data_IF_774142010257
#
_entry.id   IF_774142010257
#
_cell.length_a   1.000
_cell.length_b   1.000
_cell.length_c   1.000
_cell.angle_alpha   90.00
_cell.angle_beta   90.00
_cell.angle_gamma   90.00
#
_symmetry.space_group_name_H-M   'P 1'
#
loop_
_entity.id
_entity.type
_entity.pdbx_description
1 polymer ?
#
# COMPACT_ATOMS: atom_id res chain seq x y z
N UNK A 1 -15.71 -3.41 0.20
CA UNK A 1 -16.12 -2.38 1.37
C UNK A 1 -16.44 -1.16 0.94
N UNK A 2 -17.66 -0.62 -0.05
CA UNK A 2 -17.98 0.59 -0.54
C UNK A 2 -18.38 0.88 1.02
N UNK A 3 -19.17 1.03 1.77
CA UNK A 3 -19.65 1.56 3.37
C UNK A 3 -18.13 2.55 3.62
N UNK A 4 -16.90 1.66 3.96
CA UNK A 4 -15.58 2.17 4.75
C UNK A 4 -15.55 3.75 4.25
N UNK A 5 -15.95 3.89 3.11
CA UNK A 5 -15.12 5.25 2.77
C UNK A 5 -16.41 6.15 2.93
N UNK A 6 -17.14 6.06 3.17
CA UNK A 6 -18.34 7.03 3.63
C UNK A 6 -18.36 7.08 5.50
N UNK A 7 -18.05 5.71 5.91
CA UNK A 7 -18.09 6.42 7.23
C UNK A 7 -16.83 7.24 7.92
N UNK A 8 -15.74 7.04 6.63
CA UNK A 8 -14.61 7.40 7.26
C UNK A 8 -14.28 9.22 7.17
N UNK A 9 -15.08 9.75 6.28
CA UNK A 9 -14.66 10.90 6.57
C UNK A 9 -15.69 11.72 7.88
N UNK A 10 -16.79 10.64 8.01
CA UNK A 10 -17.24 11.01 9.39
C UNK A 10 -16.45 10.81 10.93
N UNK A 11 -15.81 9.64 10.46
CA UNK A 11 -15.21 9.09 11.82
C UNK A 11 -13.72 9.81 12.42
N UNK A 12 -13.37 10.18 11.14
CA UNK A 12 -11.96 10.89 10.82
C UNK A 12 -12.52 13.16 11.56
N UNK A 13 -13.46 13.43 10.89
CA UNK A 13 -14.39 14.60 11.55
C UNK A 13 -14.15 14.71 13.06
N UNK A 14 -14.98 13.68 13.74
CA UNK A 14 -14.87 13.61 14.76
C UNK A 14 -13.85 13.06 15.84
N UNK A 15 -13.14 12.77 15.01
CA UNK A 15 -11.56 12.19 16.12
C UNK A 15 -11.55 11.07 15.98
N UNK A 16 -12.09 9.62 16.15
CA UNK A 16 -13.01 8.89 16.42
C UNK A 16 -12.02 7.81 15.29
N UNK A 17 -11.53 8.13 14.25
CA UNK A 17 -10.82 7.31 13.07
C UNK A 17 -9.58 8.10 12.86
N UNK A 18 -8.20 7.02 12.66
CA UNK A 18 -7.35 7.49 12.28
C UNK A 18 -7.13 8.18 11.03
N UNK A 19 -6.13 8.61 10.41
CA UNK A 19 -5.83 8.53 8.72
C UNK A 19 -5.93 7.27 7.67
N UNK A 20 -6.81 7.19 7.54
CA UNK A 20 -6.83 5.83 6.52
C UNK A 20 -6.90 6.47 4.99
N UNK A 21 -5.70 5.51 3.94
CA UNK A 21 -5.74 6.13 3.08
C UNK A 21 -6.00 4.77 1.83
N UNK A 22 -7.17 5.10 1.05
CA UNK A 22 -7.53 4.09 -0.33
C UNK A 22 -6.60 4.31 -1.08
N UNK A 23 -5.97 2.63 -1.46
CA UNK A 23 -5.10 2.65 -2.35
C UNK A 23 -5.85 1.33 -3.79
N UNK A 24 -5.71 1.95 -4.96
CA UNK A 24 -5.86 0.61 -6.24
C UNK A 24 -4.69 -0.06 -5.81
N UNK A 25 -4.83 -1.59 -6.30
CA UNK A 25 -3.80 -2.34 -7.03
C UNK A 25 -2.48 -1.66 -7.41
N UNK A 26 -2.30 -0.63 -7.99
CA UNK A 26 -1.25 0.04 -8.31
C UNK A 26 -0.52 1.16 -7.99
N UNK A 27 -1.65 2.10 -7.28
CA UNK A 27 -1.27 2.96 -6.07
C UNK A 27 -0.57 2.27 -4.82
N UNK A 28 -1.10 1.28 -4.72
CA UNK A 28 -0.39 0.17 -3.31
C UNK A 28 1.25 -0.33 -3.97
N UNK A 29 1.06 -0.17 -5.20
CA UNK A 29 2.50 -1.32 -5.94
C UNK A 29 3.14 0.06 -6.05
N UNK A 30 3.11 1.46 -6.22
CA UNK A 30 3.56 2.46 -6.72
C UNK A 30 4.16 3.11 -5.53
N UNK A 31 3.65 3.45 -4.23
CA UNK A 31 3.60 3.58 -2.66
C UNK A 31 4.95 2.50 -2.18
N UNK A 32 5.24 1.21 -2.50
CA UNK A 32 6.31 0.37 -2.39
C UNK A 32 7.57 0.47 -3.35
N UNK A 33 7.39 0.83 -3.96
CA UNK A 33 8.45 1.41 -5.11
C UNK A 33 9.19 2.60 -4.64
N UNK A 34 8.41 3.67 -4.38
CA UNK A 34 8.25 4.77 -4.01
C UNK A 34 9.42 4.96 -2.81
N UNK A 35 8.36 4.23 -1.57
CA UNK A 35 9.46 3.68 0.00
C UNK A 35 11.17 3.04 -0.48
N UNK A 36 11.13 3.13 -2.08
CA UNK A 36 12.69 2.28 -1.74
C UNK A 36 12.77 0.55 -1.88
N UNK A 37 11.55 0.03 -2.01
CA UNK A 37 11.91 -1.24 -2.22
C UNK A 37 11.71 -1.52 -3.54
N UNK A 38 12.29 -3.01 -4.16
CA UNK A 38 12.25 -3.64 -5.45
C UNK A 38 11.16 -4.53 -5.07
N UNK A 39 10.13 -4.72 -6.05
CA UNK A 39 9.20 -6.02 -6.01
C UNK A 39 9.28 -6.83 -6.81
N UNK A 40 9.68 -8.10 -5.49
CA UNK A 40 10.01 -9.19 -6.79
C UNK A 40 9.23 -9.97 -6.88
N UNK A 41 7.58 -9.96 -6.24
CA UNK A 41 6.92 -10.79 -6.67
C UNK A 41 5.20 -9.93 -6.24
N UNK A 42 4.74 -10.27 -7.44
CA UNK A 42 3.30 -9.39 -7.05
C UNK A 42 2.15 -9.87 -8.01
N UNK A 43 1.05 -10.57 -7.41
CA UNK A 43 0.18 -11.70 -7.90
C UNK A 43 -1.53 -11.22 -6.79
N UNK A 44 -1.99 -11.66 -7.83
CA UNK A 44 -3.33 -11.68 -7.72
C UNK A 44 -4.45 -12.92 -8.05
N UNK A 45 -4.70 -13.55 -6.49
CA UNK A 45 -5.14 -14.94 -7.01
C UNK A 45 -6.33 -14.95 -7.35
N UNK A 46 -7.25 -13.93 -7.57
CA UNK A 46 -8.38 -13.92 -8.08
C UNK A 46 -9.84 -12.71 -7.38
N UNK A 47 -10.72 -12.33 -7.66
CA UNK A 47 -11.61 -11.54 -7.40
C UNK A 47 -11.89 -11.61 -6.04
N UNK A 48 -11.99 -10.52 -4.99
CA UNK A 48 -12.56 -10.25 -3.92
C UNK A 48 -11.07 -10.86 -2.88
N UNK A 49 -10.04 -11.39 -3.60
CA UNK A 49 -9.31 -12.33 -2.82
C UNK A 49 -7.94 -10.23 -2.36
N UNK A 50 -7.22 -10.84 -1.45
CA UNK A 50 -6.13 -10.09 -1.27
C UNK A 50 -5.12 -9.84 -2.24
N UNK A 51 -4.52 -8.91 -2.68
CA UNK A 51 -3.05 -8.93 -3.53
C UNK A 51 -1.82 -9.32 -2.52
N UNK A 52 -0.74 -10.14 -3.16
CA UNK A 52 0.35 -10.62 -2.44
C UNK A 52 1.45 -10.49 -3.09
N UNK A 53 2.10 -9.18 -2.33
CA UNK A 53 3.29 -8.31 -2.98
C UNK A 53 4.39 -9.21 -1.94
N UNK A 54 5.45 -9.79 -2.65
CA UNK A 54 6.75 -9.85 -1.81
C UNK A 54 7.95 -8.54 -2.59
N UNK A 55 8.37 -8.25 -1.61
CA UNK A 55 9.86 -6.95 -2.09
C UNK A 55 11.04 -7.34 -1.07
N UNK A 56 11.98 -6.82 -1.66
CA UNK A 56 12.72 -6.77 -0.97
C UNK A 56 13.23 -4.98 -0.76
N UNK A 57 13.87 -4.84 0.49
CA UNK A 57 14.51 -3.39 0.71
C UNK A 57 15.57 -3.34 -0.23
N UNK A 58 16.09 -2.65 -0.86
CA UNK A 58 17.23 -2.10 -1.87
C UNK A 58 18.26 -1.46 -0.84
N UNK A 59 19.14 -2.85 -0.76
CA UNK A 59 20.56 -2.14 0.19
C UNK A 59 20.97 -1.21 -0.73
N UNK A 60 21.62 0.09 -0.58
CA UNK A 60 21.96 0.79 -1.03
C UNK A 60 23.69 0.04 -0.33
N UNK A 61 24.30 0.38 -1.24
CA UNK A 61 26.01 0.06 -1.14
C UNK A 61 26.64 0.64 -0.66
N UNK A 62 26.60 1.53 0.37
CA UNK A 62 27.54 2.75 0.45
C UNK A 62 29.14 2.03 0.21
N UNK A 63 29.44 3.03 -0.32
CA UNK A 63 30.85 2.62 -1.15
C UNK A 63 31.16 1.68 -2.36
N UNK A 64 31.30 2.11 -3.16
CA UNK A 64 32.33 2.02 -4.38
C UNK A 64 32.23 3.51 -5.39
N UNK A 65 33.39 4.76 -5.04
CA UNK A 65 34.27 4.97 -5.87
C UNK A 65 33.93 6.61 -6.28
#
# INVERSE_FOLDING_TARGET
>A
MKWLKIITPIGKFLGLIPMIKFFTKDQLRDCIVDAGFDIDQFWHPGKGKAEFIVARKRLLNEETS
#
